data_IF_773335684199
#
_entry.id   IF_773335684199
#
_cell.length_a   1.000
_cell.length_b   1.000
_cell.length_c   1.000
_cell.angle_alpha   90.00
_cell.angle_beta   90.00
_cell.angle_gamma   90.00
#
_symmetry.space_group_name_H-M   'P 1'
#
loop_
_entity.id
_entity.type
_entity.pdbx_description
1 polymer ?
#
# COMPACT_ATOMS: atom_id res chain seq x y z
N UNK A 1 23.32 3.61 2.06
CA UNK A 1 21.61 3.40 2.49
C UNK A 1 21.12 3.69 3.32
N UNK A 2 19.62 4.11 3.20
CA UNK A 2 19.21 4.59 4.09
C UNK A 2 18.02 3.89 4.53
N UNK A 3 17.17 3.59 5.53
CA UNK A 3 16.00 2.47 5.80
C UNK A 3 15.13 3.21 6.36
N UNK A 4 13.89 3.06 6.60
CA UNK A 4 12.69 3.75 7.22
C UNK A 4 12.02 2.15 7.32
N UNK A 5 10.46 2.37 7.27
CA UNK A 5 8.93 2.14 7.31
C UNK A 5 9.42 0.58 6.89
N UNK A 6 9.08 -0.83 7.35
CA UNK A 6 8.62 -1.87 6.96
C UNK A 6 7.18 -2.15 6.50
N UNK A 7 7.28 -2.73 5.37
CA UNK A 7 6.52 -2.65 3.98
C UNK A 7 5.65 -4.02 4.23
N UNK A 8 4.71 -4.44 3.62
CA UNK A 8 3.84 -5.60 3.16
C UNK A 8 4.56 -7.06 3.70
N UNK A 9 4.91 -7.11 4.73
CA UNK A 9 5.21 -8.35 5.45
C UNK A 9 4.00 -9.73 5.17
N UNK A 10 4.73 -10.85 4.77
CA UNK A 10 3.82 -11.95 4.33
C UNK A 10 4.88 -13.24 4.47
N UNK A 11 3.65 -14.10 4.71
CA UNK A 11 4.30 -15.55 4.37
C UNK A 11 3.60 -16.24 3.29
N UNK A 12 4.76 -17.25 2.07
CA UNK A 12 3.99 -17.83 1.33
C UNK A 12 4.18 -19.23 1.16
N UNK A 13 3.08 -19.71 1.98
CA UNK A 13 3.14 -21.16 1.94
C UNK A 13 3.14 -21.67 0.98
N UNK A 14 3.80 -21.22 -0.71
CA UNK A 14 3.91 -22.50 -1.36
C UNK A 14 6.07 -22.55 -1.56
N UNK A 15 6.28 -21.58 -1.34
CA UNK A 15 7.83 -21.58 -1.07
C UNK A 15 8.03 -21.48 0.53
N UNK A 16 7.31 -21.49 1.38
CA UNK A 16 7.51 -21.70 3.11
C UNK A 16 8.39 -20.62 3.43
N UNK A 17 8.43 -19.43 2.46
CA UNK A 17 9.23 -18.21 3.35
C UNK A 17 8.43 -17.27 3.72
N UNK A 18 8.76 -16.04 4.54
CA UNK A 18 8.22 -14.99 4.91
C UNK A 18 8.92 -13.99 4.38
N UNK A 19 8.48 -13.01 3.71
CA UNK A 19 9.07 -11.96 3.10
C UNK A 19 8.52 -10.26 3.74
N UNK A 20 9.59 -9.53 3.92
CA UNK A 20 9.54 -8.43 4.53
C UNK A 20 10.24 -7.29 3.42
N UNK A 21 9.18 -6.56 3.55
CA UNK A 21 9.92 -5.29 2.57
C UNK A 21 9.94 -4.13 3.44
N UNK A 22 10.99 -2.85 2.79
CA UNK A 22 10.33 -1.94 3.64
C UNK A 22 11.32 -0.86 2.66
N UNK A 23 11.07 0.15 3.27
CA UNK A 23 11.40 1.80 2.24
C UNK A 23 12.98 2.09 2.57
N UNK A 24 13.66 1.92 1.27
CA UNK A 24 14.86 2.75 1.30
C UNK A 24 15.33 3.58 -0.13
N UNK A 25 16.48 4.30 0.72
CA UNK A 25 16.50 4.85 -0.13
C UNK A 25 18.84 4.11 -0.69
N UNK A 26 18.76 3.18 -1.74
CA UNK A 26 20.02 2.90 -2.11
C UNK A 26 21.26 3.71 -2.28
N UNK A 27 20.36 5.34 -2.42
CA UNK A 27 21.78 6.02 -2.96
C UNK A 27 22.53 7.07 -2.07
N UNK A 28 21.37 7.06 -1.31
CA UNK A 28 21.93 8.06 -0.19
C UNK A 28 21.59 7.42 1.36
N UNK A 29 22.23 8.44 2.25
CA UNK A 29 22.10 8.30 3.42
C UNK A 29 20.90 9.12 4.09
N UNK A 30 19.97 9.70 3.62
CA UNK A 30 18.70 10.92 3.79
C UNK A 30 17.56 9.99 3.12
N UNK A 31 16.63 10.72 3.48
CA UNK A 31 15.47 10.16 2.65
C UNK A 31 15.37 10.70 1.53
N UNK A 32 14.29 10.36 0.81
CA UNK A 32 14.17 10.51 -0.87
C UNK A 32 14.20 9.44 -1.63
N UNK A 33 13.45 9.51 -3.08
CA UNK A 33 13.88 8.37 -3.69
C UNK A 33 13.46 7.25 -3.32
N UNK A 34 12.05 6.83 -2.68
CA UNK A 34 11.98 5.45 -2.05
C UNK A 34 11.88 4.40 -2.86
N UNK A 35 11.68 2.92 -2.42
CA UNK A 35 12.34 2.01 -2.87
C UNK A 35 11.52 1.18 -1.96
N UNK A 36 11.51 0.23 -2.60
CA UNK A 36 10.96 -1.13 -1.48
C UNK A 36 12.28 -2.35 -1.46
N UNK A 37 12.66 -2.26 -0.86
CA UNK A 37 13.61 -2.82 -0.38
C UNK A 37 13.20 -4.77 -0.35
N UNK A 38 13.85 -5.43 -0.33
CA UNK A 38 13.12 -6.80 0.00
C UNK A 38 14.04 -7.84 0.51
N UNK A 39 13.99 -8.09 1.94
CA UNK A 39 14.50 -9.43 2.17
C UNK A 39 13.48 -10.75 2.17
N UNK A 40 14.17 -12.33 2.58
CA UNK A 40 13.12 -13.21 2.94
C UNK A 40 13.93 -13.95 3.43
N UNK A 41 13.16 -14.97 4.63
CA UNK A 41 13.24 -15.81 5.69
C UNK A 41 12.83 -17.41 5.79
N UNK A 42 13.33 -17.71 6.04
CA UNK A 42 12.28 -19.51 6.81
C UNK A 42 12.19 -19.24 8.25
N UNK A 43 13.26 -18.52 9.05
CA UNK A 43 12.56 -18.59 10.46
C UNK A 43 12.97 -17.07 11.14
N UNK A 44 12.56 -16.42 10.59
CA UNK A 44 12.12 -14.95 10.30
C UNK A 44 13.34 -14.71 11.27
N UNK A 45 14.72 -14.64 11.23
CA UNK A 45 15.74 -14.46 12.43
C UNK A 45 17.14 -14.31 11.33
N UNK A 46 17.28 -15.94 10.45
CA UNK A 46 18.24 -15.46 9.48
C UNK A 46 17.62 -14.82 7.91
N UNK A 47 18.20 -14.09 7.53
CA UNK A 47 17.22 -12.99 6.35
C UNK A 47 18.34 -13.28 4.84
N UNK A 48 17.93 -13.14 4.15
CA UNK A 48 18.25 -13.49 2.32
C UNK A 48 17.74 -12.02 2.24
N UNK A 49 18.75 -11.22 1.22
CA UNK A 49 18.36 -9.72 -0.06
C UNK A 49 18.13 -10.84 -0.59
N UNK A 50 16.84 -10.24 -1.51
CA UNK A 50 15.98 -10.21 -2.63
C UNK A 50 16.36 -8.94 -3.52
N UNK A 51 16.08 -9.15 -4.52
CA UNK A 51 16.11 -7.81 -5.48
C UNK A 51 15.13 -6.67 -4.72
N UNK A 52 15.21 -5.46 -4.84
CA UNK A 52 14.48 -4.25 -4.69
C UNK A 52 12.89 -4.52 -5.79
N UNK A 53 12.19 -4.54 -4.63
CA UNK A 53 11.02 -5.36 -5.21
C UNK A 53 9.89 -4.03 -5.88
N UNK A 54 10.54 -2.42 -5.39
CA UNK A 54 9.48 -1.75 -6.05
C UNK A 54 10.00 -0.13 -6.40
N UNK A 55 10.29 0.04 -7.31
CA UNK A 55 11.12 1.42 -7.67
C UNK A 55 10.59 2.82 -8.34
N UNK A 56 10.49 3.77 -7.69
CA UNK A 56 10.20 4.83 -8.50
C UNK A 56 10.64 5.47 -9.76
N UNK A 57 9.91 6.67 -10.55
CA UNK A 57 10.52 6.90 -11.63
C UNK A 57 9.87 5.97 -12.69
N UNK A 58 9.35 4.93 -12.53
CA UNK A 58 8.73 3.96 -13.85
C UNK A 58 7.84 4.26 -14.44
N UNK A 59 6.78 5.52 -13.68
CA UNK A 59 5.35 5.89 -13.81
C UNK A 59 5.18 7.05 -13.39
N UNK A 60 4.40 7.82 -13.73
CA UNK A 60 4.06 9.14 -13.33
C UNK A 60 2.95 9.03 -11.84
N UNK A 61 2.39 8.09 -11.26
CA UNK A 61 2.15 7.98 -9.97
C UNK A 61 3.30 7.88 -9.05
N UNK A 62 4.35 7.49 -9.26
CA UNK A 62 5.10 7.43 -7.94
C UNK A 62 6.42 7.96 -8.63
N UNK A 63 6.76 8.63 -9.36
CA UNK A 63 7.63 9.63 -9.72
C UNK A 63 8.31 10.39 -8.93
N UNK A 64 7.61 10.19 -7.35
CA UNK A 64 8.63 10.90 -6.53
C UNK A 64 9.08 10.03 -4.79
N UNK A 65 8.17 9.11 -5.09
CA UNK A 65 8.40 8.14 -4.22
C UNK A 65 7.78 6.56 -4.00
N UNK A 66 7.85 5.42 -4.25
CA UNK A 66 6.91 4.45 -3.65
C UNK A 66 7.36 4.48 -1.71
N UNK A 67 5.80 5.01 -1.40
CA UNK A 67 5.62 4.46 0.33
C UNK A 67 4.97 3.44 0.63
N UNK A 68 4.86 3.31 1.75
CA UNK A 68 4.73 2.49 2.72
C UNK A 68 3.15 1.18 2.14
N UNK A 69 2.88 0.36 2.44
CA UNK A 69 1.73 -0.23 2.02
C UNK A 69 1.97 -1.62 2.54
N UNK A 70 0.71 -2.78 2.00
CA UNK A 70 0.62 -4.10 2.73
C UNK A 70 0.16 -5.06 1.57
N UNK A 71 0.45 -6.14 1.81
CA UNK A 71 -0.02 -7.45 0.45
C UNK A 71 -1.10 -7.96 1.42
N UNK A 72 -1.76 -8.42 -0.09
CA UNK A 72 -3.12 -9.14 -0.31
C UNK A 72 -2.94 -10.71 -0.84
N UNK A 73 -3.19 -11.99 -0.60
CA UNK A 73 -3.18 -12.95 -0.99
C UNK A 73 -4.56 -12.94 -1.76
N UNK A 74 -4.24 -13.90 -3.38
CA UNK A 74 -5.62 -14.01 -4.09
C UNK A 74 -6.30 -12.99 -4.47
N UNK A 75 -5.89 -11.60 -4.63
CA UNK A 75 -6.39 -9.98 -4.68
C UNK A 75 -6.28 -10.16 -6.27
N UNK A 76 -6.36 -8.50 -6.82
CA UNK A 76 -6.12 -8.45 -8.86
C UNK A 76 -5.89 -9.56 -8.99
N UNK A 77 -7.00 -10.38 -9.92
CA UNK A 77 -6.56 -11.42 -10.99
C UNK A 77 -6.05 -12.82 -10.27
N UNK A 78 -6.47 -12.80 -9.13
CA UNK A 78 -6.12 -13.72 -8.22
C UNK A 78 -4.69 -13.92 -8.04
N UNK A 79 -4.01 -12.88 -8.31
CA UNK A 79 -2.24 -13.11 -8.15
C UNK A 79 -2.31 -12.36 -5.84
N UNK A 80 -1.02 -12.66 -5.82
CA UNK A 80 0.14 -12.02 -4.69
C UNK A 80 -0.10 -10.62 -5.14
N UNK A 81 -0.38 -9.97 -4.02
CA UNK A 81 -0.88 -8.17 -4.53
C UNK A 81 -0.45 -7.36 -3.27
N UNK A 82 0.51 -5.98 -4.19
CA UNK A 82 1.07 -5.03 -2.74
C UNK A 82 -0.15 -4.35 -2.79
N UNK A 83 -0.79 -3.26 -2.00
CA UNK A 83 -0.68 -2.08 -1.75
C UNK A 83 -0.13 -1.51 -1.67
N UNK A 84 0.32 0.25 -2.42
CA UNK A 84 1.34 0.81 -1.69
C UNK A 84 0.44 2.38 -2.33
N UNK A 85 1.38 3.57 -1.56
CA UNK A 85 1.34 4.55 -1.72
C UNK A 85 2.00 5.11 -2.91
N UNK A 86 2.30 5.10 -3.90
CA UNK A 86 2.52 6.31 -4.92
C UNK A 86 2.38 7.89 -4.75
N UNK A 87 3.89 8.50 -4.68
CA UNK A 87 3.78 9.88 -4.33
C UNK A 87 4.49 11.00 -5.86
N UNK A 88 3.56 11.41 -6.13
CA UNK A 88 3.94 12.33 -7.57
C UNK A 88 3.74 14.06 -6.94
N UNK A 89 3.66 14.41 -6.04
CA UNK A 89 3.57 15.39 -5.17
C UNK A 89 4.21 15.80 -3.61
N UNK A 90 5.39 16.70 -3.67
CA UNK A 90 6.20 17.08 -2.28
C UNK A 90 6.24 18.26 -2.32
N UNK A 91 6.08 19.03 -1.29
CA UNK A 91 6.55 17.92 0.18
C UNK A 91 5.25 17.60 0.69
N UNK A 92 5.28 16.48 1.49
CA UNK A 92 3.62 16.21 1.79
C UNK A 92 4.04 16.36 3.73
N UNK A 93 3.18 16.77 4.44
CA UNK A 93 3.24 17.04 6.00
C UNK A 93 1.83 17.59 6.15
N UNK A 94 1.28 16.81 7.35
CA UNK A 94 0.14 17.32 8.19
C UNK A 94 0.06 18.74 8.79
N UNK A 95 1.65 19.63 8.60
CA UNK A 95 1.24 21.01 9.21
C UNK A 95 1.36 21.91 7.64
N UNK A 96 1.14 21.03 6.46
CA UNK A 96 1.23 22.26 5.20
C UNK A 96 -0.15 21.69 4.66
N UNK A 97 -0.28 22.34 3.82
CA UNK A 97 -1.53 22.14 2.38
C UNK A 97 -1.26 21.25 1.59
N UNK A 98 -2.55 20.11 1.79
CA UNK A 98 -2.23 19.07 1.31
C UNK A 98 -1.99 19.18 -1.09
N UNK A 99 -1.49 18.41 -1.05
CA UNK A 99 -1.07 18.76 -2.55
C UNK A 99 -1.35 17.52 -3.46
N UNK A 100 -2.64 16.74 -2.72
CA UNK A 100 -3.06 15.51 -3.70
C UNK A 100 -2.31 14.91 -4.35
N UNK A 101 -1.15 14.38 -3.95
CA UNK A 101 0.18 14.04 -4.28
C UNK A 101 0.27 12.45 -3.83
N UNK A 102 -1.14 12.09 -3.13
CA UNK A 102 0.04 10.60 -2.64
C UNK A 102 -1.62 9.48 -3.40
N UNK A 103 -1.25 8.55 -3.84
CA UNK A 103 -2.26 7.69 -4.85
C UNK A 103 -2.10 6.38 -4.28
N UNK A 104 -3.17 5.67 -4.14
CA UNK A 104 -3.42 4.26 -3.56
C UNK A 104 -3.07 3.31 -4.73
N UNK A 105 -1.77 2.53 -5.20
CA UNK A 105 -1.52 1.77 -6.35
C UNK A 105 -1.58 0.34 -5.97
N UNK A 106 -0.97 -0.19 -6.74
CA UNK A 106 -0.91 -1.93 -6.83
C UNK A 106 0.18 -2.34 -7.68
N UNK A 107 1.14 -3.15 -7.10
CA UNK A 107 1.68 -4.71 -8.16
C UNK A 107 1.34 -6.07 -8.14
N UNK A 108 1.41 -6.75 -8.87
CA UNK A 108 1.23 -7.92 -8.76
C UNK A 108 2.37 -9.18 -8.91
N UNK A 109 3.19 -9.96 -8.61
CA UNK A 109 3.61 -11.06 -8.84
C UNK A 109 3.32 -12.38 -9.08
N UNK A 110 4.26 -13.23 -10.04
CA UNK A 110 3.82 -14.34 -10.46
C UNK A 110 4.97 -15.42 -10.35
N UNK A 111 5.84 -15.17 -9.25
CA UNK A 111 7.08 -15.73 -8.98
C UNK A 111 7.67 -15.71 -7.53
N UNK A 112 6.34 -16.32 -6.95
CA UNK A 112 6.66 -16.27 -5.74
C UNK A 112 7.75 -14.69 -5.19
N UNK A 113 6.80 -13.71 -5.25
CA UNK A 113 8.02 -12.28 -5.25
C UNK A 113 8.94 -11.68 -5.50
N UNK A 114 9.80 -12.69 -6.26
CA UNK A 114 11.33 -12.25 -6.60
C UNK A 114 11.07 -10.84 -7.23
N UNK A 115 9.94 -10.66 -8.50
CA UNK A 115 9.44 -9.61 -9.19
C UNK A 115 8.25 -8.97 -8.84
N UNK A 116 8.19 -7.91 -9.48
CA UNK A 116 6.94 -7.06 -9.57
C UNK A 116 6.15 -6.62 -10.52
N UNK A 117 5.41 -6.67 -10.79
CA UNK A 117 4.53 -5.90 -11.89
C UNK A 117 3.51 -5.14 -11.22
N UNK A 118 4.01 -3.40 -11.81
CA UNK A 118 3.20 -2.39 -11.19
C UNK A 118 2.04 -2.39 -12.32
N UNK A 119 0.84 -1.92 -11.41
CA UNK A 119 -0.55 -2.04 -11.86
C UNK A 119 -0.21 -0.62 -12.63
N UNK A 120 -1.42 -0.14 -14.22
CA UNK A 120 -1.29 0.65 -15.18
C UNK A 120 -1.60 1.95 -14.81
N UNK A 121 -2.62 2.00 -13.53
CA UNK A 121 -3.68 3.45 -12.95
C UNK A 121 -3.20 3.24 -11.53
N UNK A 122 -3.65 4.14 -10.83
CA UNK A 122 -4.31 3.92 -9.43
C UNK A 122 -5.84 2.99 -9.28
N UNK A 123 -5.48 2.42 -8.15
CA UNK A 123 -6.67 2.04 -7.74
C UNK A 123 -7.59 3.06 -7.05
N UNK A 124 -7.05 3.96 -6.56
CA UNK A 124 -7.80 5.23 -5.61
C UNK A 124 -6.83 6.09 -6.15
N UNK A 125 -7.42 7.25 -6.91
CA UNK A 125 -6.69 8.42 -7.21
C UNK A 125 -6.32 9.41 -6.51
N UNK A 126 -7.47 9.63 -5.26
CA UNK A 126 -7.32 11.14 -4.84
C UNK A 126 -7.96 10.76 -3.41
N UNK A 127 -7.88 11.35 -2.29
CA UNK A 127 -9.03 11.14 -0.98
C UNK A 127 -10.03 11.93 -1.80
N UNK A 128 -11.20 11.28 -0.41
CA UNK A 128 -12.60 11.06 -0.76
C UNK A 128 -12.74 12.96 -0.70
N UNK A 129 -13.52 13.45 -1.74
CA UNK A 129 -13.72 14.67 -2.44
C UNK A 129 -14.30 15.67 -1.12
N UNK A 130 -13.90 16.79 -1.02
CA UNK A 130 -14.85 17.71 -0.21
C UNK A 130 -13.88 17.84 1.31
N UNK A 131 -12.30 17.01 1.36
CA UNK A 131 -11.83 16.83 2.79
C UNK A 131 -10.83 17.31 2.53
N UNK A 132 -10.48 18.62 3.70
CA UNK A 132 -9.15 19.54 3.71
C UNK A 132 -7.97 18.08 3.92
N UNK A 133 -7.50 17.06 3.92
CA UNK A 133 -7.08 15.84 4.60
C UNK A 133 -5.39 16.62 4.73
N UNK A 134 -5.20 15.80 5.87
CA UNK A 134 -3.52 15.93 6.36
C UNK A 134 -2.11 15.49 5.36
N UNK A 135 -3.00 14.27 5.19
CA UNK A 135 -2.00 12.98 4.48
C UNK A 135 -2.79 12.27 4.34
N UNK A 136 -2.35 10.77 3.37
CA UNK A 136 -3.75 9.90 2.51
C UNK A 136 -2.86 9.37 1.96
N UNK A 137 -2.41 7.97 3.14
CA UNK A 137 -1.50 7.00 2.36
C UNK A 137 -1.44 5.51 3.21
N UNK A 138 -0.46 4.73 2.95
CA UNK A 138 -0.44 3.31 3.47
C UNK A 138 -1.43 2.58 3.76
N UNK A 139 -2.12 2.12 2.15
CA UNK A 139 -3.46 1.51 1.76
C UNK A 139 -2.96 -0.34 2.92
N UNK A 140 -4.48 -0.45 3.30
CA UNK A 140 -4.01 -1.95 4.34
C UNK A 140 -4.62 -2.67 4.15
N UNK A 141 -5.09 -3.42 2.91
CA UNK A 141 -6.49 -4.66 2.24
C UNK A 141 -6.28 -5.50 3.43
N UNK A 142 -7.74 -5.70 3.96
CA UNK A 142 -7.87 -6.85 4.62
C UNK A 142 -9.82 -7.37 4.55
N UNK A 143 -9.88 -8.46 5.71
CA UNK A 143 -11.14 -8.83 5.55
C UNK A 143 -11.71 -8.53 6.83
N UNK A 144 -13.29 -8.55 6.85
CA UNK A 144 -13.68 -8.37 8.34
C UNK A 144 -14.83 -8.95 8.36
N UNK A 145 -15.66 -10.22 8.97
CA UNK A 145 -16.96 -10.53 9.20
C UNK A 145 -17.65 -9.69 9.80
N UNK A 146 -16.53 -8.67 10.74
CA UNK A 146 -17.69 -7.82 11.53
C UNK A 146 -18.30 -6.75 10.80
N UNK A 147 -17.58 -6.08 9.81
CA UNK A 147 -18.25 -5.25 8.91
C UNK A 147 -18.68 -5.92 8.04
N UNK A 148 -18.75 -6.99 7.43
CA UNK A 148 -19.63 -7.52 6.15
C UNK A 148 -20.99 -7.53 6.56
N UNK A 149 -21.12 -8.07 8.28
CA UNK A 149 -22.36 -7.57 8.90
C UNK A 149 -22.59 -6.85 9.19
N UNK A 150 -22.42 -5.58 9.76
CA UNK A 150 -22.49 -3.75 9.67
C UNK A 150 -23.16 -3.96 8.23
N UNK A 151 -22.59 -3.71 7.03
CA UNK A 151 -22.53 -3.23 6.00
C UNK A 151 -23.81 -4.31 5.17
N UNK A 152 -24.03 -5.27 5.47
CA UNK A 152 -24.91 -6.35 4.60
C UNK A 152 -23.84 -7.14 3.40
N UNK A 153 -22.41 -7.12 3.55
CA UNK A 153 -22.18 -7.76 2.57
C UNK A 153 -22.24 -9.08 2.97
N UNK A 154 -21.92 -9.91 1.61
CA UNK A 154 -21.23 -11.33 1.43
C UNK A 154 -20.30 -11.82 1.32
N UNK A 155 -19.56 -12.44 2.33
CA UNK A 155 -17.58 -12.57 1.92
C UNK A 155 -17.25 -14.29 0.74
N UNK A 156 -18.66 -14.45 0.64
CA UNK A 156 -18.61 -15.71 -0.37
C UNK A 156 -18.68 -14.91 -2.09
N UNK A 157 -19.65 -13.93 -1.94
CA UNK A 157 -19.53 -13.09 -3.57
C UNK A 157 -18.23 -12.18 -3.50
N UNK A 158 -17.17 -11.96 -2.93
CA UNK A 158 -16.36 -10.76 -2.83
C UNK A 158 -17.01 -10.03 -1.25
N UNK A 159 -15.65 -9.43 -0.51
CA UNK A 159 -16.21 -8.83 0.20
C UNK A 159 -14.70 -8.17 0.77
N UNK A 160 -13.74 -6.99 0.42
CA UNK A 160 -12.43 -6.56 1.12
C UNK A 160 -13.11 -5.22 0.86
N UNK A 161 -12.23 -5.12 2.16
CA UNK A 161 -11.78 -3.54 3.08
C UNK A 161 -10.35 -3.21 2.46
N UNK A 162 -10.39 -1.68 2.74
CA UNK A 162 -8.89 -1.38 2.22
C UNK A 162 -9.12 0.11 3.70
N UNK A 163 -7.94 0.30 4.52
CA UNK A 163 -7.49 1.76 5.02
C UNK A 163 -7.28 2.55 4.01
N UNK A 164 -7.07 3.72 4.39
CA UNK A 164 -5.62 4.39 4.42
C UNK A 164 -5.71 5.39 5.68
N UNK A 165 -4.47 5.47 5.92
CA UNK A 165 -4.51 6.44 7.09
C UNK A 165 -3.94 7.75 6.65
N UNK A 166 -4.38 8.67 7.80
CA UNK A 166 -3.98 10.29 7.28
C UNK A 166 -4.76 10.71 8.56
N UNK A 167 -5.39 12.36 8.05
CA UNK A 167 -6.54 13.03 8.92
C UNK A 167 -7.25 14.15 7.87
N UNK A 168 -8.15 15.17 9.07
CA UNK A 168 -7.97 15.96 8.35
C UNK A 168 -7.81 17.62 9.08
N UNK A 169 -7.60 18.36 8.28
CA UNK A 169 -7.05 19.66 9.12
C UNK A 169 -8.15 20.36 10.12
N UNK A 170 -7.80 21.25 11.03
CA UNK A 170 -8.74 21.84 12.41
C UNK A 170 -9.78 20.16 12.98
N UNK A 171 -9.42 19.15 12.20
CA UNK A 171 -10.15 18.08 13.10
C UNK A 171 -9.95 16.71 13.87
N UNK A 172 -8.67 16.71 13.12
CA UNK A 172 -7.44 15.63 13.85
C UNK A 172 -7.50 14.34 12.91
N UNK A 173 -6.86 13.13 13.44
CA UNK A 173 -6.31 12.25 12.45
C UNK A 173 -7.64 11.19 11.94
N UNK A 174 -7.81 10.51 10.69
CA UNK A 174 -8.72 9.92 10.28
C UNK A 174 -8.04 8.42 9.96
N UNK A 175 -8.69 7.15 9.97
CA UNK A 175 -8.43 6.24 8.95
C UNK A 175 -9.47 6.14 8.22
N UNK A 176 -9.32 6.26 7.03
CA UNK A 176 -10.09 6.18 5.72
C UNK A 176 -10.63 5.36 5.47
N UNK A 177 -12.17 4.39 5.47
CA UNK A 177 -12.13 2.87 4.94
C UNK A 177 -13.03 2.91 3.83
N UNK A 178 -12.87 1.86 3.23
CA UNK A 178 -13.28 1.88 1.66
C UNK A 178 -13.71 0.21 1.40
N UNK A 179 -14.11 0.10 0.57
CA UNK A 179 -15.02 -1.41 0.59
C UNK A 179 -15.30 -2.15 -1.46
N UNK A 180 -14.43 -2.72 -1.55
CA UNK A 180 -14.51 -3.53 -3.21
C UNK A 180 -15.05 -4.76 -3.00
N UNK A 181 -15.73 -5.46 -4.00
CA UNK A 181 -15.96 -6.72 -3.96
C UNK A 181 -14.85 -7.41 -4.88
N UNK A 182 -14.08 -6.68 -6.06
CA UNK A 182 -13.02 -6.88 -6.62
C UNK A 182 -11.53 -6.75 -6.53
N UNK A 183 -11.14 -5.62 -5.56
CA UNK A 183 -9.80 -4.95 -5.07
C UNK A 183 -9.58 -4.19 -6.01
N UNK A 184 -10.60 -4.05 -7.15
CA UNK A 184 -10.23 -2.58 -8.03
C UNK A 184 -11.23 -1.11 -7.50
N UNK A 185 -12.23 -1.73 -8.07
CA UNK A 185 -13.57 -0.68 -7.67
C UNK A 185 -13.64 -0.41 -6.52
N UNK A 186 -13.01 0.65 -5.58
CA UNK A 186 -13.07 0.47 -4.04
C UNK A 186 -14.58 1.71 -3.81
N UNK A 187 -15.09 1.81 -2.94
CA UNK A 187 -16.30 2.71 -2.59
C UNK A 187 -16.03 3.39 -1.31
N UNK A 188 -15.72 4.63 -0.82
CA UNK A 188 -15.37 5.18 0.23
C UNK A 188 -16.88 5.02 1.34
N UNK A 189 -16.26 4.39 2.33
CA UNK A 189 -17.66 4.32 3.56
C UNK A 189 -17.61 5.20 4.36
N UNK A 190 -16.18 5.43 5.19
CA UNK A 190 -16.31 7.00 5.69
C UNK A 190 -15.08 6.66 6.67
N UNK A 191 -15.15 6.72 8.12
CA UNK A 191 -13.93 6.90 8.73
C UNK A 191 -14.01 5.83 9.80
N UNK A 192 -13.28 5.08 10.51
CA UNK A 192 -12.99 4.24 11.47
C UNK A 192 -12.83 5.05 12.73
#
# INVERSE_FOLDING_TARGET
KWMNDPCAPYYDEATGLYHMFYQSNPNSTIWGNMTWGHAVSKDQVTWKDYPDALLPFQDKWDNLGVFSGFSMNNAIDGKHTVFYTGVSALPISWKKEYLFGEHVLYATTSNGGSTWQKGAKPLIELPPKGLNVTGWRDPMPFHSQSLDKHFGYDATTGSNYLLVAGGIHEEGPRIFLYHAEDYVDWEYKGYL
#
